data_IF_305528913046
#
_entry.id   IF_305528913046
#
_cell.length_a   1.000
_cell.length_b   1.000
_cell.length_c   1.000
_cell.angle_alpha   90.00
_cell.angle_beta   90.00
_cell.angle_gamma   90.00
#
_symmetry.space_group_name_H-M   'P 1'
#
loop_
_entity.id
_entity.type
_entity.pdbx_description
1 polymer ?
#
# COMPACT_ATOMS: atom_id res chain seq x y z
N UNK A 1 -17.59 24.42 -26.76
CA UNK A 1 -16.80 23.09 -26.29
C UNK A 1 -16.32 23.72 -24.51
N UNK A 2 -15.72 24.06 -23.89
CA UNK A 2 -14.77 24.32 -22.80
C UNK A 2 -15.79 24.15 -21.67
N UNK A 3 -16.94 24.69 -21.96
CA UNK A 3 -17.89 24.85 -20.93
C UNK A 3 -18.72 23.52 -20.85
N UNK A 4 -18.48 22.48 -21.75
CA UNK A 4 -18.07 20.59 -21.75
C UNK A 4 -17.78 19.95 -21.04
N UNK A 5 -16.22 20.12 -21.37
CA UNK A 5 -15.40 19.55 -20.84
C UNK A 5 -15.40 19.82 -19.41
N UNK A 6 -15.07 21.00 -18.74
CA UNK A 6 -15.45 21.52 -17.28
C UNK A 6 -16.31 20.47 -16.55
N UNK A 7 -17.67 20.52 -17.61
CA UNK A 7 -18.56 19.79 -16.65
C UNK A 7 -18.34 18.20 -16.24
N UNK A 8 -17.42 18.20 -17.71
CA UNK A 8 -17.21 16.09 -17.96
C UNK A 8 -15.79 15.93 -16.91
N UNK A 9 -15.17 17.27 -16.56
CA UNK A 9 -14.33 17.17 -15.64
C UNK A 9 -14.54 17.18 -14.21
N UNK A 10 -15.73 18.18 -13.92
CA UNK A 10 -16.35 17.99 -12.55
C UNK A 10 -17.19 16.63 -12.36
N UNK A 11 -17.77 15.87 -13.21
CA UNK A 11 -18.26 14.77 -12.90
C UNK A 11 -17.03 13.48 -13.47
N UNK A 12 -15.82 13.29 -13.96
CA UNK A 12 -14.96 12.77 -13.44
C UNK A 12 -14.38 12.41 -11.99
N UNK A 13 -13.98 13.53 -11.68
CA UNK A 13 -13.68 14.11 -9.77
C UNK A 13 -14.64 13.32 -9.09
N UNK A 14 -15.98 13.22 -8.98
CA UNK A 14 -17.17 13.11 -8.41
C UNK A 14 -16.78 12.05 -8.35
N UNK A 15 -16.73 11.45 -9.75
CA UNK A 15 -16.99 9.55 -10.03
C UNK A 15 -15.99 8.47 -9.60
N UNK A 16 -14.53 9.72 -9.34
CA UNK A 16 -13.27 9.14 -8.33
C UNK A 16 -13.48 9.20 -7.12
N UNK A 17 -13.87 10.47 -6.63
CA UNK A 17 -14.61 10.72 -5.11
C UNK A 17 -15.42 8.84 -4.90
N UNK A 18 -16.75 8.72 -5.55
CA UNK A 18 -17.28 7.73 -5.20
C UNK A 18 -16.89 6.69 -5.00
N UNK A 19 -16.08 6.09 -6.24
CA UNK A 19 -15.43 4.93 -6.55
C UNK A 19 -14.48 4.82 -5.37
N UNK A 20 -13.47 5.89 -4.65
CA UNK A 20 -12.51 5.57 -3.47
C UNK A 20 -13.34 5.44 -2.80
N UNK A 21 -14.09 6.03 -2.11
CA UNK A 21 -15.35 5.67 -1.04
C UNK A 21 -15.74 4.82 -1.09
N UNK A 22 -16.33 3.94 -2.18
CA UNK A 22 -17.00 3.04 -2.03
C UNK A 22 -15.72 1.34 -1.89
N UNK A 23 -14.57 1.46 -2.63
CA UNK A 23 -13.73 0.81 -2.31
C UNK A 23 -13.41 1.02 -0.36
N UNK A 24 -13.03 1.99 0.23
CA UNK A 24 -13.43 2.18 1.01
C UNK A 24 -14.11 1.54 2.25
N UNK A 25 -15.19 1.89 2.03
CA UNK A 25 -16.69 1.29 2.75
C UNK A 25 -16.86 0.14 2.33
N UNK A 26 -16.52 -0.84 1.79
CA UNK A 26 -16.51 -2.10 1.52
C UNK A 26 -15.43 -2.33 2.47
N UNK A 27 -14.32 -2.26 2.57
CA UNK A 27 -13.30 -2.81 3.68
C UNK A 27 -13.58 -2.90 4.80
N UNK A 28 -14.30 -1.46 5.41
CA UNK A 28 -14.64 -0.86 6.48
C UNK A 28 -16.12 -1.92 6.81
N UNK A 29 -16.76 -2.03 5.74
CA UNK A 29 -18.00 -2.80 5.97
C UNK A 29 -17.94 -4.21 6.34
N UNK A 30 -16.69 -4.83 5.46
CA UNK A 30 -16.81 -6.11 5.62
C UNK A 30 -15.48 -6.78 6.76
N UNK A 31 -15.42 -5.42 7.41
CA UNK A 31 -14.35 -5.91 8.60
C UNK A 31 -12.87 -6.31 8.59
N UNK A 32 -11.96 -6.01 7.69
CA UNK A 32 -11.33 -6.88 6.97
C UNK A 32 -10.04 -6.66 7.38
N UNK A 33 -9.94 -7.39 8.58
CA UNK A 33 -8.33 -7.46 9.47
C UNK A 33 -7.73 -8.35 8.68
N UNK A 34 -6.48 -8.28 7.99
CA UNK A 34 -5.41 -9.65 7.56
C UNK A 34 -3.74 -8.52 7.63
N UNK A 35 -3.04 -9.94 7.98
CA UNK A 35 -1.84 -9.95 8.31
C UNK A 35 -1.68 -8.76 9.39
N UNK A 36 -0.65 -8.14 9.88
CA UNK A 36 -0.15 -6.98 10.54
C UNK A 36 -1.16 -6.41 11.11
N UNK A 37 -2.40 -5.83 10.71
CA UNK A 37 -3.94 -5.73 11.28
C UNK A 37 -4.40 -6.56 12.18
N UNK A 38 -4.10 -7.88 12.14
CA UNK A 38 -4.50 -8.85 13.41
C UNK A 38 -3.62 -8.18 14.45
N UNK A 39 -2.36 -8.42 14.22
CA UNK A 39 -1.38 -7.97 15.50
C UNK A 39 -2.02 -6.89 16.35
N UNK A 40 -1.79 -5.84 15.41
CA UNK A 40 -2.06 -4.56 15.88
C UNK A 40 -3.78 -4.25 16.47
N UNK A 41 -4.35 -5.14 16.02
CA UNK A 41 -5.71 -5.02 16.82
C UNK A 41 -5.32 -6.15 17.95
N UNK A 42 -4.93 -7.32 17.92
CA UNK A 42 -4.78 -7.92 19.41
C UNK A 42 -4.14 -7.03 20.66
N UNK A 43 -2.96 -7.04 19.88
CA UNK A 43 -1.98 -5.84 21.19
C UNK A 43 -2.62 -5.12 21.68
N UNK A 44 -3.37 -4.31 21.22
CA UNK A 44 -3.99 -2.96 21.94
C UNK A 44 -5.76 -3.18 22.10
N UNK A 45 -6.04 -4.01 22.03
CA UNK A 45 -7.60 -3.91 22.85
C UNK A 45 -7.94 -3.71 23.86
N UNK A 46 -6.68 -4.18 24.91
CA UNK A 46 -6.83 -3.80 26.31
C UNK A 46 -5.98 -2.90 26.77
N UNK A 47 -5.71 -1.64 26.66
CA UNK A 47 -5.41 -0.62 26.74
C UNK A 47 -5.28 -0.06 28.10
N UNK A 48 -4.85 -0.47 29.22
CA UNK A 48 -4.99 -0.06 30.14
C UNK A 48 -4.14 0.91 31.14
N UNK A 49 -3.15 1.52 30.20
CA UNK A 49 -2.59 2.60 30.81
C UNK A 49 -2.81 3.99 29.73
N UNK A 50 -2.30 4.86 30.56
CA UNK A 50 -2.81 6.44 30.38
C UNK A 50 -2.14 6.91 29.07
N UNK A 51 -2.63 7.99 28.10
CA UNK A 51 -1.89 7.87 26.84
C UNK A 51 -1.01 8.32 26.57
N UNK A 52 -0.48 8.67 27.55
CA UNK A 52 0.76 9.41 27.38
C UNK A 52 1.91 7.98 27.77
N UNK A 53 1.68 7.14 28.28
CA UNK A 53 2.70 5.94 28.32
C UNK A 53 2.49 4.68 27.26
N UNK A 54 0.68 5.02 26.88
CA UNK A 54 0.55 4.26 25.92
C UNK A 54 1.82 4.28 24.64
N UNK A 55 1.31 5.83 24.08
CA UNK A 55 2.33 6.31 22.92
C UNK A 55 3.90 5.88 23.11
N UNK A 56 4.15 6.10 24.11
CA UNK A 56 5.89 5.91 24.68
C UNK A 56 6.15 4.02 24.57
N UNK A 57 5.26 3.55 25.47
CA UNK A 57 5.55 2.13 25.12
C UNK A 57 5.15 1.68 23.51
N UNK A 58 3.86 2.36 22.88
CA UNK A 58 4.10 1.86 21.59
C UNK A 58 5.19 2.47 20.37
N UNK A 59 5.65 3.61 20.41
CA UNK A 59 6.81 4.04 20.07
C UNK A 59 8.01 3.44 19.76
N UNK A 60 8.18 2.62 21.24
CA UNK A 60 9.33 1.67 21.42
C UNK A 60 9.24 0.28 21.15
N UNK A 61 8.02 0.40 20.13
CA UNK A 61 8.21 -1.39 19.69
C UNK A 61 9.12 -1.38 18.66
N UNK A 62 9.30 -2.85 18.35
CA UNK A 62 10.81 -2.98 17.60
C UNK A 62 9.92 -2.53 16.19
N UNK A 63 8.69 -2.56 15.47
CA UNK A 63 8.40 -1.88 14.29
C UNK A 63 8.40 -0.47 13.99
N UNK A 64 8.03 0.35 15.52
CA UNK A 64 7.55 1.48 15.19
C UNK A 64 8.39 2.70 15.49
N UNK A 65 9.71 2.38 16.55
CA UNK A 65 10.82 3.10 16.91
C UNK A 65 11.39 3.54 15.56
N UNK A 66 11.47 3.30 14.49
CA UNK A 66 12.01 3.78 13.50
C UNK A 66 11.04 4.65 12.39
N UNK A 67 9.65 4.80 13.04
CA UNK A 67 8.67 5.47 12.15
C UNK A 67 8.09 6.43 13.51
N UNK A 68 8.83 7.44 13.84
CA UNK A 68 7.70 7.86 15.14
C UNK A 68 6.74 9.12 15.14
N UNK A 69 6.75 9.64 13.67
CA UNK A 69 5.72 10.36 13.10
C UNK A 69 4.32 9.64 13.21
N UNK A 70 4.62 8.59 11.99
CA UNK A 70 3.67 7.85 11.89
C UNK A 70 3.08 6.51 13.07
N UNK A 71 3.70 6.34 14.06
CA UNK A 71 3.48 5.58 14.71
C UNK A 71 3.04 6.32 16.25
N UNK A 72 2.89 7.38 16.50
CA UNK A 72 2.65 8.20 16.95
C UNK A 72 0.55 8.90 16.48
N UNK A 73 0.58 8.60 15.46
CA UNK A 73 -0.59 8.97 14.72
C UNK A 73 -1.27 7.05 14.57
N UNK A 74 -0.84 5.84 14.53
CA UNK A 74 -1.23 4.89 14.70
C UNK A 74 -1.61 5.04 16.01
N UNK A 75 -0.96 4.85 17.12
CA UNK A 75 -1.17 4.84 18.43
C UNK A 75 -2.20 5.78 18.95
N UNK A 76 -2.27 6.86 18.44
CA UNK A 76 -3.42 7.83 18.62
C UNK A 76 -4.57 7.20 18.16
N UNK A 77 -5.19 6.70 16.78
CA UNK A 77 -5.77 5.96 16.57
C UNK A 77 -6.28 4.75 17.26
N UNK A 78 -4.93 3.94 17.44
CA UNK A 78 -5.34 2.44 18.02
C UNK A 78 -5.94 3.17 19.71
N UNK A 79 -4.83 3.84 20.53
CA UNK A 79 -5.62 4.39 21.89
C UNK A 79 -7.14 4.66 22.05
N UNK A 80 -7.91 6.12 20.94
CA UNK A 80 -8.96 5.92 21.11
C UNK A 80 -9.90 4.93 20.25
N UNK A 81 -9.02 3.78 19.67
CA UNK A 81 -10.25 2.78 19.22
C UNK A 81 -10.55 1.83 20.71
N UNK A 82 -9.71 1.60 21.14
CA UNK A 82 -10.06 0.96 22.29
C UNK A 82 -10.97 -0.42 22.33
N UNK A 83 -12.05 -0.27 22.24
CA UNK A 83 -13.45 -1.76 22.53
C UNK A 83 -14.15 -1.02 21.18
N UNK A 84 -13.84 -0.37 20.36
CA UNK A 84 -14.69 0.04 19.29
C UNK A 84 -13.60 0.12 17.53
N UNK A 85 -13.72 -0.76 17.52
CA UNK A 85 -13.28 -1.60 15.45
C UNK A 85 -13.35 -0.37 14.87
N UNK A 86 -14.53 0.38 14.28
CA UNK A 86 -14.75 1.36 13.53
C UNK A 86 -13.80 2.69 13.80
N UNK A 87 -13.31 2.71 14.71
CA UNK A 87 -12.06 4.13 15.26
C UNK A 87 -10.72 3.47 14.70
N UNK A 88 -10.93 1.86 14.41
CA UNK A 88 -9.24 1.78 13.58
C UNK A 88 -9.03 1.89 12.54
N UNK A 89 -10.50 1.57 11.65
CA UNK A 89 -10.87 1.74 10.34
C UNK A 89 -10.50 3.23 10.16
N UNK A 90 -10.47 4.30 10.99
CA UNK A 90 -9.91 5.53 10.33
C UNK A 90 -8.65 5.73 9.82
N UNK A 91 -8.34 4.56 10.11
CA UNK A 91 -6.84 5.19 9.37
C UNK A 91 -7.19 4.46 7.86
N UNK A 92 -8.01 3.91 7.77
CA UNK A 92 -8.10 3.96 5.89
C UNK A 92 -8.87 5.05 5.22
N UNK A 93 -9.08 6.09 6.06
CA UNK A 93 -9.62 7.81 5.55
C UNK A 93 -8.28 8.49 5.44
N UNK A 94 -6.70 8.17 5.71
CA UNK A 94 -5.82 8.37 5.04
C UNK A 94 -5.54 8.49 3.66
N UNK A 95 -6.15 7.02 2.97
CA UNK A 95 -5.86 6.83 1.26
C UNK A 95 -6.65 7.98 0.77
N UNK A 96 -7.86 8.34 0.83
CA UNK A 96 -8.42 9.24 0.32
C UNK A 96 -7.88 10.76 0.52
N UNK A 97 -7.55 11.17 1.59
CA UNK A 97 -6.45 12.50 2.23
C UNK A 97 -5.80 12.58 0.74
N UNK A 98 -4.49 11.21 1.29
CA UNK A 98 -3.47 11.56 0.53
C UNK A 98 -3.86 11.60 -1.14
N UNK A 99 -5.02 10.77 -1.63
CA UNK A 99 -5.40 11.68 -2.95
C UNK A 99 -6.03 12.77 -3.24
N UNK A 100 -6.50 13.30 -2.34
CA UNK A 100 -6.55 14.86 -2.37
C UNK A 100 -5.51 15.41 -2.49
N UNK A 101 -4.15 15.40 -1.70
CA UNK A 101 -3.15 15.94 -1.52
C UNK A 101 -2.60 15.60 -2.74
N UNK A 102 -2.64 14.46 -3.38
CA UNK A 102 -1.66 14.18 -4.69
C UNK A 102 -2.32 15.49 -5.49
N UNK A 103 -3.47 15.01 -5.82
CA UNK A 103 -4.71 16.15 -7.03
C UNK A 103 -4.34 17.34 -6.64
N UNK A 104 -4.26 18.05 -5.52
CA UNK A 104 -3.72 19.65 -5.19
C UNK A 104 -2.56 19.85 -5.87
N UNK A 105 -1.59 19.28 -5.41
CA UNK A 105 0.03 19.05 -5.91
C UNK A 105 -0.16 19.19 -7.44
N UNK A 106 -0.49 18.01 -7.92
CA UNK A 106 -0.63 17.60 -9.37
C UNK A 106 -1.33 18.69 -10.23
N UNK A 107 -2.29 19.26 -9.95
CA UNK A 107 -3.15 20.43 -11.02
C UNK A 107 -2.25 22.04 -10.55
N UNK A 108 -1.30 22.24 -9.57
CA UNK A 108 -0.67 23.20 -9.45
C UNK A 108 0.38 22.92 -10.93
N UNK A 109 1.07 21.82 -11.03
CA UNK A 109 2.35 21.36 -12.05
C UNK A 109 1.56 21.16 -13.27
N UNK A 110 0.42 20.53 -13.15
CA UNK A 110 -0.18 20.03 -14.82
C UNK A 110 -1.19 20.82 -14.52
N UNK A 111 -2.17 20.04 -16.03
CA UNK A 111 -3.49 20.35 -16.47
C UNK A 111 -4.23 19.41 -15.17
N UNK A 112 -5.75 20.25 -14.97
CA UNK A 112 -6.16 19.82 -13.88
C UNK A 112 -6.97 18.31 -14.80
N UNK A 113 -6.97 17.93 -16.24
CA UNK A 113 -7.22 16.58 -16.60
C UNK A 113 -6.28 15.66 -16.67
N UNK A 114 -4.78 16.15 -16.80
CA UNK A 114 -3.55 15.14 -16.08
C UNK A 114 -3.71 14.61 -14.93
N UNK A 115 -4.62 15.88 -13.92
CA UNK A 115 -3.76 15.73 -12.33
C UNK A 115 -4.89 14.69 -11.99
N UNK A 116 -6.26 14.82 -12.73
CA UNK A 116 -7.30 13.61 -12.42
C UNK A 116 -6.84 12.65 -12.69
N UNK A 117 -6.51 12.61 -14.24
CA UNK A 117 -5.69 11.24 -14.46
C UNK A 117 -4.85 10.44 -13.58
N UNK A 118 -4.24 11.01 -12.66
CA UNK A 118 -2.46 10.45 -12.17
C UNK A 118 -3.65 10.61 -11.19
N UNK A 119 -4.00 10.84 -10.14
CA UNK A 119 -5.03 10.55 -9.09
C UNK A 119 -5.89 9.28 -9.05
N UNK A 120 -6.81 9.52 -10.41
CA UNK A 120 -7.90 7.89 -10.61
C UNK A 120 -6.17 6.83 -10.95
N UNK A 121 -5.42 6.77 -11.69
CA UNK A 121 -4.50 5.73 -11.86
C UNK A 121 -3.52 5.36 -10.65
N UNK A 122 -3.39 6.35 -9.94
CA UNK A 122 -3.13 6.21 -8.51
C UNK A 122 -4.19 5.37 -7.62
N UNK A 123 -5.22 5.95 -7.68
CA UNK A 123 -6.18 5.48 -6.34
C UNK A 123 -6.42 3.90 -7.19
N UNK A 124 -6.12 3.27 -8.52
CA UNK A 124 -6.21 1.62 -8.82
C UNK A 124 -5.16 0.98 -9.20
N UNK A 125 -3.99 1.63 -8.91
CA UNK A 125 -2.41 0.88 -9.25
C UNK A 125 -2.78 -0.36 -8.97
N UNK A 126 -2.03 -1.44 -9.22
CA UNK A 126 -1.76 -3.00 -8.64
C UNK A 126 -0.57 -2.74 -8.10
N UNK A 127 0.38 -1.57 -8.43
CA UNK A 127 1.79 -1.41 -7.10
C UNK A 127 1.00 -0.75 -6.01
N UNK A 128 1.88 -1.31 -4.69
CA UNK A 128 1.44 -0.81 -3.73
C UNK A 128 -0.16 -1.08 -3.06
N UNK A 129 -0.93 -2.08 -3.55
CA UNK A 129 -2.46 -2.55 -3.43
C UNK A 129 -2.41 -2.03 -1.48
N UNK A 130 -1.86 -2.78 -1.08
CA UNK A 130 -2.08 -3.24 0.69
C UNK A 130 -2.46 -1.77 1.18
N UNK A 131 -1.53 -0.78 0.61
CA UNK A 131 -2.04 0.80 0.90
C UNK A 131 -3.14 1.64 0.79
N UNK A 132 -3.96 0.68 0.26
CA UNK A 132 -5.55 1.48 0.33
C UNK A 132 -6.21 0.11 1.27
N UNK A 133 -6.09 -1.22 1.61
CA UNK A 133 -6.43 -1.75 1.97
C UNK A 133 -6.65 -2.06 3.28
N UNK A 134 -5.30 -1.62 4.40
CA UNK A 134 -4.86 -2.13 5.32
C UNK A 134 -4.94 -0.84 6.14
N UNK A 135 -5.71 -0.63 7.72
CA UNK A 135 -5.23 0.43 8.30
C UNK A 135 -3.82 0.83 8.75
N UNK A 136 -3.12 -0.26 9.21
CA UNK A 136 -1.84 -0.19 9.41
C UNK A 136 -1.23 0.93 8.57
N UNK A 137 -1.73 0.71 7.11
CA UNK A 137 -0.97 1.35 6.12
C UNK A 137 -1.31 3.01 6.07
N UNK A 138 -1.63 3.67 7.02
CA UNK A 138 -1.81 4.93 7.68
C UNK A 138 -0.46 6.19 7.21
N UNK A 139 0.37 5.04 7.54
CA UNK A 139 2.07 5.17 7.90
C UNK A 139 2.26 5.49 5.96
N UNK A 140 1.90 4.74 5.19
CA UNK A 140 2.25 5.12 3.75
C UNK A 140 1.61 5.92 3.30
N UNK A 141 0.31 6.07 3.73
CA UNK A 141 -0.50 7.47 3.42
C UNK A 141 0.11 9.02 3.47
N UNK A 142 0.34 8.68 4.85
CA UNK A 142 1.06 10.19 5.72
C UNK A 142 2.16 10.54 5.29
N UNK A 143 2.94 9.81 4.55
CA UNK A 143 4.56 9.58 4.24
C UNK A 143 4.52 10.55 2.61
N UNK A 144 3.41 9.80 1.76
CA UNK A 144 2.71 10.17 0.35
C UNK A 144 2.36 11.54 1.18
N UNK A 145 1.64 12.31 1.83
CA UNK A 145 1.05 13.41 1.73
C UNK A 145 2.62 14.25 2.22
N UNK A 146 3.13 14.42 3.31
CA UNK A 146 4.08 14.96 3.21
C UNK A 146 5.27 14.90 2.70
N UNK A 147 5.43 13.99 1.53
CA UNK A 147 6.52 14.31 0.72
C UNK A 147 5.69 14.90 -0.61
N UNK A 148 4.60 14.37 -1.63
CA UNK A 148 3.80 15.72 -1.90
C UNK A 148 3.89 17.05 -1.80
N UNK A 149 3.78 17.88 -0.08
CA UNK A 149 3.68 18.92 0.48
C UNK A 149 5.42 19.16 0.15
N UNK A 150 6.67 18.37 0.48
CA UNK A 150 7.75 18.96 0.90
C UNK A 150 7.44 19.39 -0.83
N UNK A 151 7.42 18.72 -2.30
CA UNK A 151 7.61 19.16 -3.34
C UNK A 151 7.05 20.35 -3.55
N UNK A 152 5.72 20.07 -3.62
CA UNK A 152 4.67 21.63 -3.63
C UNK A 152 5.83 22.81 -3.33
N UNK A 153 5.92 22.46 -1.85
CA UNK A 153 6.64 23.86 -0.86
C UNK A 153 8.09 23.90 -1.80
N UNK A 154 8.62 23.45 -2.54
CA UNK A 154 10.29 23.39 -2.64
C UNK A 154 10.00 24.24 -4.33
N UNK A 155 9.16 23.17 -5.01
CA UNK A 155 8.81 23.83 -6.75
C UNK A 155 8.06 25.54 -6.17
N UNK A 156 7.23 25.71 -5.44
CA UNK A 156 6.47 27.12 -5.82
C UNK A 156 6.47 27.85 -4.74
N UNK A 157 7.29 27.41 -3.12
CA UNK A 157 7.43 28.49 -2.64
C UNK A 157 9.22 29.05 -2.26
N UNK A 158 9.96 28.10 -3.07
CA UNK A 158 11.68 27.08 -3.29
C UNK A 158 11.57 27.63 -1.61
N UNK A 159 11.51 27.15 -0.37
CA UNK A 159 11.44 27.39 1.02
C UNK A 159 12.03 26.02 1.17
N UNK A 160 13.45 25.84 1.55
CA UNK A 160 14.18 24.74 1.61
C UNK A 160 13.84 24.26 3.01
N UNK A 161 13.21 25.06 3.60
CA UNK A 161 13.53 24.52 5.45
C UNK A 161 12.29 23.91 5.52
N UNK A 162 11.23 24.89 5.03
CA UNK A 162 10.23 23.54 5.46
C UNK A 162 9.70 22.60 4.50
N UNK A 163 10.52 22.90 3.37
CA UNK A 163 10.26 21.46 2.88
C UNK A 163 11.39 20.40 3.21
N UNK A 164 12.27 20.69 3.73
CA UNK A 164 13.45 19.67 5.04
C UNK A 164 12.39 18.99 5.30
N UNK A 165 11.95 19.88 6.34
CA UNK A 165 10.92 19.33 7.16
C UNK A 165 10.07 18.14 7.11
N UNK A 166 9.13 18.61 5.84
CA UNK A 166 8.05 17.88 5.29
C UNK A 166 8.77 16.51 5.04
N UNK A 167 10.22 16.86 4.26
CA UNK A 167 11.12 15.29 3.75
C UNK A 167 11.22 14.59 5.04
N UNK A 168 11.88 14.97 5.62
CA UNK A 168 11.64 14.51 7.01
C UNK A 168 10.81 14.03 7.72
N UNK A 169 9.90 14.41 7.49
CA UNK A 169 8.45 14.06 8.31
C UNK A 169 8.03 12.89 7.18
N UNK A 170 7.97 12.80 6.10
CA UNK A 170 7.26 11.59 5.44
C UNK A 170 8.38 10.18 5.40
N UNK A 171 9.76 10.65 5.80
CA UNK A 171 10.96 9.77 5.73
C UNK A 171 10.50 9.18 7.35
N UNK A 172 10.09 9.89 8.39
CA UNK A 172 10.40 8.98 9.63
C UNK A 172 8.48 8.57 9.99
N UNK A 173 7.74 8.51 8.56
CA UNK A 173 6.60 7.75 8.51
C UNK A 173 6.58 6.54 7.91
N UNK A 174 7.24 6.71 7.02
CA UNK A 174 8.04 5.28 5.98
C UNK A 174 9.64 5.62 5.49
N UNK A 175 10.26 4.87 6.05
CA UNK A 175 11.57 5.00 5.42
C UNK A 175 11.58 4.87 3.84
N UNK A 176 10.73 4.05 2.86
CA UNK A 176 10.50 4.06 2.00
C UNK A 176 10.97 5.12 0.89
N UNK A 177 10.35 6.44 1.53
CA UNK A 177 10.63 7.20 0.56
C UNK A 177 12.25 8.41 0.70
N UNK A 178 12.92 7.75 1.45
CA UNK A 178 14.38 8.05 1.41
C UNK A 178 14.97 8.39 0.66
N UNK A 179 15.17 7.52 -0.06
CA UNK A 179 15.39 7.52 -1.88
C UNK A 179 15.28 8.94 -2.29
N UNK A 180 14.02 9.10 -1.90
CA UNK A 180 13.82 10.33 -3.10
C UNK A 180 13.80 11.57 -2.59
N UNK A 181 14.83 11.41 -1.82
CA UNK A 181 16.07 13.11 -1.85
C UNK A 181 16.82 13.11 -2.44
N UNK A 182 17.38 12.33 -3.93
CA UNK A 182 17.54 12.36 -5.18
C UNK A 182 16.43 12.88 -6.08
N UNK A 183 15.57 13.34 -5.85
CA UNK A 183 14.19 13.65 -6.79
C UNK A 183 15.15 16.07 -5.86
N UNK A 184 14.73 15.79 -4.94
CA UNK A 184 14.47 17.24 -4.36
C UNK A 184 15.91 17.90 -4.44
N UNK A 185 16.97 17.20 -4.79
CA UNK A 185 18.34 17.52 -5.24
C UNK A 185 18.37 18.16 -6.91
N UNK A 186 17.47 16.99 -7.49
CA UNK A 186 17.25 17.67 -8.86
C UNK A 186 16.47 18.78 -9.40
N UNK A 187 15.56 19.26 -7.95
CA UNK A 187 14.75 20.21 -8.25
C UNK A 187 15.17 21.46 -7.71
N UNK A 188 16.30 21.29 -6.58
CA UNK A 188 17.04 22.18 -6.47
C UNK A 188 18.25 22.74 -7.35
N UNK A 189 18.01 24.12 -8.05
CA UNK A 189 18.92 24.68 -8.86
C UNK A 189 20.82 24.85 -8.27
N UNK A 190 20.50 25.34 -7.00
CA UNK A 190 21.56 26.32 -6.31
C UNK A 190 22.45 25.51 -5.70
N UNK A 191 23.70 25.23 -6.06
CA UNK A 191 24.27 24.40 -4.99
C UNK A 191 24.79 24.84 -3.84
N UNK A 192 24.58 26.21 -2.92
CA UNK A 192 24.46 26.65 -1.95
C UNK A 192 23.30 25.76 -0.89
N UNK A 193 21.83 25.99 -1.73
CA UNK A 193 21.05 25.31 -1.41
C UNK A 193 21.06 23.88 -1.28
N UNK A 194 21.21 23.09 -2.24
CA UNK A 194 21.27 21.54 -1.99
C UNK A 194 22.02 20.92 -1.06
N UNK A 195 22.79 21.80 -0.85
CA UNK A 195 23.78 21.14 0.32
C UNK A 195 23.69 21.50 1.95
N UNK A 196 22.57 22.86 1.68
CA UNK A 196 21.76 23.06 3.00
C UNK A 196 20.98 22.22 3.15
N UNK A 197 19.83 21.49 2.08
CA UNK A 197 19.33 20.51 2.16
C UNK A 197 19.58 18.96 2.37
N UNK A 198 20.39 18.68 2.01
CA UNK A 198 21.34 17.20 2.24
C UNK A 198 21.78 17.74 4.17
N UNK A 199 22.04 18.57 4.72
CA UNK A 199 22.42 18.69 5.39
C UNK A 199 21.56 18.34 6.34
N UNK A 200 20.28 19.26 6.59
CA UNK A 200 19.18 19.57 7.12
C UNK A 200 18.70 17.83 7.05
N UNK A 201 18.26 17.66 6.17
CA UNK A 201 17.51 16.17 5.68
C UNK A 201 18.80 14.83 6.72
N UNK A 202 19.41 15.08 5.98
CA UNK A 202 20.04 13.51 6.19
C UNK A 202 21.18 13.51 7.45
N UNK A 203 21.37 14.92 8.08
CA UNK A 203 21.78 14.99 9.37
C UNK A 203 20.99 14.89 10.24
N UNK A 204 19.59 15.63 10.24
CA UNK A 204 18.55 15.33 11.12
C UNK A 204 18.12 13.41 11.27
N UNK A 205 18.25 12.90 9.81
CA UNK A 205 17.83 11.50 9.63
C UNK A 205 18.66 10.67 10.67
N UNK A 206 20.02 10.94 10.15
CA UNK A 206 21.02 10.41 10.84
C UNK A 206 21.78 10.66 12.28
N UNK A 207 21.15 11.94 12.90
CA UNK A 207 20.97 12.20 14.21
C UNK A 207 19.75 11.30 14.88
N UNK A 208 18.54 11.42 14.34
CA UNK A 208 17.46 10.29 14.98
C UNK A 208 17.80 8.84 15.08
N UNK A 209 18.39 8.48 13.76
CA UNK A 209 18.83 6.77 13.53
C UNK A 209 19.91 6.35 14.51
N UNK A 210 20.77 7.09 14.81
CA UNK A 210 22.11 6.44 15.33
C UNK A 210 22.44 6.73 16.89
N UNK A 211 21.77 8.35 17.26
CA UNK A 211 21.78 8.93 18.08
C UNK A 211 20.06 9.03 19.50
N UNK A 212 19.41 9.49 18.81
CA UNK A 212 18.09 9.31 19.37
C UNK A 212 17.35 7.96 19.56
N UNK A 213 16.99 7.63 18.44
CA UNK A 213 16.32 6.15 18.31
C UNK A 213 16.83 5.41 19.26
N UNK A 214 18.23 4.84 19.11
CA UNK A 214 19.09 3.83 20.45
C UNK A 214 18.98 4.36 21.56
N UNK A 215 19.00 5.59 21.78
CA UNK A 215 18.93 6.12 23.28
C UNK A 215 17.64 6.13 24.02
N UNK A 216 16.59 6.22 23.20
CA UNK A 216 15.49 6.86 23.83
C UNK A 216 14.51 5.05 23.60
N UNK A 217 14.57 4.59 23.04
CA UNK A 217 14.10 3.44 22.79
C UNK A 217 14.79 1.75 22.52
N UNK A 218 14.33 1.43 23.53
CA UNK A 218 15.10 0.29 24.36
C UNK A 218 14.72 -1.31 23.26
N UNK A 219 13.93 -1.38 22.92
CA UNK A 219 13.66 -2.37 22.04
C UNK A 219 13.56 -1.99 20.45
N UNK A 220 14.35 -0.84 19.95
CA UNK A 220 14.66 -0.52 18.83
C UNK A 220 15.23 -1.49 17.91
N UNK A 221 14.24 -1.86 16.85
CA UNK A 221 14.65 -2.79 15.60
C UNK A 221 15.35 -2.21 14.54
N UNK A 222 16.91 -2.31 14.04
CA UNK A 222 17.82 -1.81 12.84
C UNK A 222 17.37 -2.68 11.50
N UNK A 223 16.30 -2.42 10.58
CA UNK A 223 15.83 -2.49 9.56
C UNK A 223 17.26 -2.18 8.24
N UNK A 224 17.59 -1.51 8.53
CA UNK A 224 18.87 -1.11 7.76
C UNK A 224 19.83 -2.37 8.01
N UNK A 225 20.08 -2.74 5.91
CA UNK A 225 21.00 -3.62 6.11
C UNK A 225 22.09 -3.24 5.56
N UNK A 226 22.79 -2.72 5.51
CA UNK A 226 23.86 -1.79 5.08
C UNK A 226 25.52 -2.70 4.74
N UNK A 227 25.59 -3.49 5.63
CA UNK A 227 26.40 -4.38 5.46
C UNK A 227 26.31 -5.48 4.61
N UNK A 228 25.14 -5.70 3.81
CA UNK A 228 24.84 -6.25 3.19
C UNK A 228 24.77 -5.72 1.16
N UNK A 229 24.93 -4.63 1.53
CA UNK A 229 25.02 -3.75 -0.20
C UNK A 229 25.91 -4.39 -0.98
N UNK A 230 27.12 -5.28 -0.50
CA UNK A 230 28.34 -5.46 -1.18
C UNK A 230 27.96 -7.14 -1.35
N UNK A 231 27.22 -7.58 -1.17
CA UNK A 231 26.52 -9.16 -1.27
C UNK A 231 26.27 -9.09 -3.00
N UNK A 232 27.20 -9.54 -3.73
CA UNK A 232 26.62 -9.39 -5.21
C UNK A 232 25.35 -10.49 -5.26
N UNK A 233 25.38 -11.52 -4.84
CA UNK A 233 23.99 -12.66 -4.71
C UNK A 233 22.96 -12.05 -4.53
N UNK A 234 22.94 -11.17 -3.03
CA UNK A 234 21.42 -10.24 -3.08
C UNK A 234 21.35 -9.65 -4.26
N UNK A 235 22.35 -8.82 -4.28
CA UNK A 235 21.85 -7.65 -5.28
C UNK A 235 21.61 -8.09 -6.20
N UNK A 236 22.03 -9.19 -7.18
CA UNK A 236 21.60 -9.94 -8.40
C UNK A 236 20.16 -10.26 -8.41
N UNK A 237 20.34 -10.78 -7.00
CA UNK A 237 18.32 -11.32 -6.99
C UNK A 237 17.37 -10.53 -6.47
N UNK A 238 18.25 -9.19 -6.06
CA UNK A 238 16.84 -8.23 -5.80
C UNK A 238 16.95 -7.45 -7.34
N UNK A 239 17.82 -7.37 -8.11
CA UNK A 239 17.70 -6.85 -9.13
C UNK A 239 16.67 -7.94 -9.93
N UNK A 240 16.61 -9.35 -10.62
CA UNK A 240 16.22 -9.93 -11.13
C UNK A 240 14.34 -10.13 -10.60
N UNK A 241 14.52 -9.95 -8.99
CA UNK A 241 13.42 -9.47 -8.67
C UNK A 241 12.42 -8.09 -8.87
N UNK A 242 12.96 -7.11 -9.44
CA UNK A 242 12.47 -6.04 -10.05
C UNK A 242 12.43 -6.33 -10.93
N UNK A 243 12.93 -6.24 -11.95
CA UNK A 243 12.68 -6.74 -13.32
C UNK A 243 11.54 -7.79 -13.41
N UNK A 244 11.26 -8.85 -12.43
CA UNK A 244 10.18 -9.70 -12.56
C UNK A 244 8.79 -9.13 -11.94
N UNK A 245 9.18 -8.26 -11.44
CA UNK A 245 8.00 -7.34 -10.55
C UNK A 245 7.19 -6.54 -11.90
N UNK A 246 8.38 -5.66 -12.72
CA UNK A 246 7.72 -5.09 -13.65
C UNK A 246 7.10 -5.81 -14.80
N UNK A 247 8.08 -6.90 -15.19
CA UNK A 247 7.77 -8.10 -16.85
C UNK A 247 6.82 -8.79 -16.69
N UNK A 248 7.16 -9.58 -15.10
CA UNK A 248 5.78 -10.40 -14.79
C UNK A 248 4.65 -10.80 -14.05
N UNK A 249 5.06 -9.78 -12.90
CA UNK A 249 3.80 -10.32 -11.88
C UNK A 249 2.56 -8.97 -11.88
N UNK A 250 3.10 -7.84 -12.35
CA UNK A 250 2.33 -6.98 -12.65
C UNK A 250 1.56 -7.39 -13.94
N UNK A 251 1.62 -8.12 -14.91
CA UNK A 251 0.70 -8.22 -16.04
C UNK A 251 0.29 -9.90 -15.30
N UNK A 252 0.29 -10.69 -14.47
CA UNK A 252 -0.25 -11.76 -13.51
C UNK A 252 -1.03 -11.22 -13.39
N UNK A 253 -0.99 -10.51 -12.61
CA UNK A 253 -2.44 -9.99 -11.55
C UNK A 253 -3.48 -9.34 -12.53
N UNK A 254 -3.07 -8.58 -13.93
CA UNK A 254 -3.96 -8.23 -14.50
C UNK A 254 -4.44 -9.39 -15.05
N UNK A 255 -3.95 -10.26 -16.00
CA UNK A 255 -4.23 -11.85 -16.31
C UNK A 255 -5.20 -12.21 -15.29
N UNK A 256 -5.12 -12.45 -14.20
CA UNK A 256 -5.88 -12.98 -12.84
C UNK A 256 -6.87 -12.16 -13.11
N UNK A 257 -7.02 -10.73 -13.00
CA UNK A 257 -7.92 -9.77 -12.98
C UNK A 257 -9.22 -9.65 -13.56
N UNK A 258 -8.33 -9.93 -15.09
CA UNK A 258 -9.29 -10.44 -15.96
C UNK A 258 -10.25 -11.36 -15.55
N UNK A 259 -9.65 -12.45 -15.28
CA UNK A 259 -9.89 -13.79 -15.40
C UNK A 259 -11.57 -13.51 -14.71
N UNK A 260 -10.80 -12.79 -13.74
CA UNK A 260 -11.57 -12.52 -12.15
C UNK A 260 -13.24 -11.51 -12.51
N UNK A 261 -12.95 -11.06 -14.04
CA UNK A 261 -14.08 -9.92 -14.29
C UNK A 261 -15.15 -10.52 -14.02
N UNK A 262 -15.86 -11.81 -14.10
CA UNK A 262 -17.45 -12.09 -13.90
C UNK A 262 -18.02 -12.05 -12.46
N UNK A 263 -16.93 -11.62 -11.86
CA UNK A 263 -17.51 -11.49 -9.96
C UNK A 263 -17.55 -9.98 -9.89
N UNK A 264 -17.49 -9.18 -10.64
CA UNK A 264 -17.68 -7.57 -10.56
C UNK A 264 -19.75 -7.65 -10.31
N UNK A 265 -19.82 -6.71 -9.94
CA UNK A 265 -21.01 -6.61 -8.82
C UNK A 265 -21.44 -5.72 -10.55
N UNK A 266 -23.04 -5.55 -10.35
CA UNK A 266 -23.44 -4.71 -11.32
C UNK A 266 -23.32 -2.79 -11.30
N UNK A 267 -23.08 -2.68 -9.65
CA UNK A 267 -22.69 -1.27 -9.79
C UNK A 267 -21.03 -0.90 -10.10
N UNK A 268 -19.97 -2.14 -9.61
CA UNK A 268 -18.94 -1.92 -10.01
C UNK A 268 -18.55 -2.10 -11.06
N UNK A 269 -19.58 -2.49 -12.27
CA UNK A 269 -19.44 -1.97 -13.95
C UNK A 269 -19.97 -0.56 -14.34
N UNK A 270 -21.02 -0.07 -13.51
CA UNK A 270 -21.34 0.91 -13.67
C UNK A 270 -20.53 2.18 -13.47
N UNK A 271 -19.68 1.81 -12.29
CA UNK A 271 -18.89 2.92 -12.36
C UNK A 271 -17.56 2.40 -13.40
N UNK A 272 -16.72 1.61 -13.93
CA UNK A 272 -15.83 1.44 -14.73
C UNK A 272 -16.70 1.46 -15.77
N UNK A 273 -17.53 2.11 -16.38
CA UNK A 273 -18.40 2.43 -17.52
C UNK A 273 -18.13 3.63 -17.93
N UNK A 274 -18.58 4.13 -16.68
CA UNK A 274 -19.06 6.09 -16.19
C UNK A 274 -17.52 6.48 -15.99
N UNK A 275 -16.54 5.79 -15.35
CA UNK A 275 -15.33 6.44 -15.47
C UNK A 275 -14.75 6.62 -16.62
N UNK A 276 -14.38 5.21 -17.36
CA UNK A 276 -13.26 4.93 -18.10
C UNK A 276 -14.18 5.65 -19.28
N UNK A 277 -15.44 6.14 -20.03
CA UNK A 277 -15.80 6.94 -20.80
C UNK A 277 -15.82 8.56 -20.55
N UNK A 278 -16.02 8.93 -19.49
CA UNK A 278 -15.22 10.58 -18.80
C UNK A 278 -13.86 10.91 -19.27
N UNK A 279 -12.94 9.99 -18.92
CA UNK A 279 -11.72 9.79 -19.45
C UNK A 279 -11.70 9.86 -20.79
N UNK A 280 -12.26 8.90 -21.65
CA UNK A 280 -12.03 9.11 -23.25
C UNK A 280 -12.73 10.78 -23.79
N UNK A 281 -13.74 11.28 -23.00
CA UNK A 281 -14.23 12.57 -23.58
C UNK A 281 -13.63 13.35 -23.33
N UNK A 282 -12.63 13.26 -22.28
CA UNK A 282 -12.47 14.76 -21.96
C UNK A 282 -10.66 14.61 -22.42
N UNK A 283 -10.40 13.27 -22.64
CA UNK A 283 -8.78 13.22 -23.93
C UNK A 283 -9.15 13.33 -25.06
N UNK A 284 -10.11 12.98 -25.86
CA UNK A 284 -10.77 12.75 -27.05
C UNK A 284 -10.47 14.16 -28.22
N UNK A 285 -10.34 15.25 -26.97
CA UNK A 285 -9.91 16.82 -27.65
C UNK A 285 -9.15 17.83 -27.11
N UNK A 286 -8.07 16.64 -26.46
CA UNK A 286 -7.05 17.09 -25.55
C UNK A 286 -5.83 17.45 -26.06
N UNK A 287 -5.51 18.31 -26.59
CA UNK A 287 -3.85 19.25 -27.00
C UNK A 287 -3.08 18.33 -26.08
N UNK A 288 -2.15 16.89 -26.53
CA UNK A 288 -1.02 16.55 -26.22
C UNK A 288 -0.04 16.92 -26.55
N UNK A 289 0.55 17.73 -27.95
CA UNK A 289 1.26 18.14 -28.46
C UNK A 289 1.67 19.36 -27.63
N UNK A 290 0.78 20.21 -27.74
CA UNK A 290 1.41 21.49 -26.62
C UNK A 290 1.90 21.24 -25.23
N UNK A 291 1.95 19.82 -24.73
CA UNK A 291 2.42 19.45 -23.85
C UNK A 291 3.73 18.94 -23.47
N UNK A 292 4.72 18.86 -24.89
CA UNK A 292 5.42 17.42 -25.35
C UNK A 292 6.43 17.56 -24.21
N UNK A 293 7.09 18.75 -24.32
CA UNK A 293 8.12 19.11 -23.55
C UNK A 293 7.61 18.71 -21.78
N UNK A 294 6.71 19.20 -21.21
CA UNK A 294 6.70 18.57 -19.53
C UNK A 294 6.12 16.94 -19.68
N UNK A 295 5.59 16.63 -20.69
CA UNK A 295 5.67 15.07 -20.59
C UNK A 295 7.38 14.39 -20.61
N UNK A 296 7.83 15.09 -21.38
CA UNK A 296 9.27 14.39 -21.79
C UNK A 296 10.25 14.43 -20.00
N UNK A 297 9.88 16.26 -19.69
CA UNK A 297 10.78 15.99 -18.19
C UNK A 297 9.92 15.46 -17.27
N UNK A 298 8.66 14.81 -17.27
CA UNK A 298 8.10 14.14 -16.21
C UNK A 298 8.37 12.88 -16.83
N UNK A 299 8.24 12.32 -17.68
CA UNK A 299 8.73 11.01 -17.94
C UNK A 299 10.67 10.29 -17.49
N UNK A 300 10.99 11.49 -17.54
CA UNK A 300 12.60 11.57 -17.32
C UNK A 300 12.51 11.67 -15.49
N UNK A 301 12.03 12.25 -15.01
CA UNK A 301 11.86 12.35 -13.62
C UNK A 301 11.28 11.22 -13.04
N UNK A 302 9.68 11.03 -13.78
CA UNK A 302 9.27 9.59 -12.46
C UNK A 302 9.97 8.35 -13.23
N UNK A 303 11.08 8.46 -14.42
CA UNK A 303 12.19 6.89 -14.55
C UNK A 303 12.74 7.27 -13.05
N UNK A 304 13.97 8.52 -13.37
CA UNK A 304 14.65 8.48 -11.92
C UNK A 304 14.24 7.97 -10.80
N UNK A 305 12.83 8.39 -10.38
CA UNK A 305 12.03 8.33 -9.14
C UNK A 305 11.65 6.63 -9.13
N UNK A 306 11.58 6.07 -9.80
CA UNK A 306 11.25 4.82 -9.77
C UNK A 306 12.84 4.11 -9.70
N UNK A 307 13.85 4.73 -10.14
CA UNK A 307 15.04 4.01 -10.12
C UNK A 307 15.53 3.92 -8.35
N UNK A 308 15.46 5.89 -8.03
CA UNK A 308 15.77 6.28 -6.48
C UNK A 308 14.28 4.99 -5.62
N UNK A 309 13.27 5.10 -6.03
CA UNK A 309 11.83 4.52 -5.11
C UNK A 309 12.67 2.67 -5.16
N UNK A 310 13.51 2.16 -6.07
CA UNK A 310 14.07 0.84 -5.85
C UNK A 310 15.09 0.54 -5.21
N UNK A 311 15.93 1.42 -5.02
CA UNK A 311 17.08 1.47 -4.44
C UNK A 311 16.76 1.02 -2.74
N UNK A 312 15.94 1.28 -2.11
CA UNK A 312 15.51 0.88 -0.70
C UNK A 312 15.99 -0.64 -0.22
N UNK A 313 15.70 -1.62 -1.43
CA UNK A 313 15.69 -2.99 -1.74
C UNK A 313 16.92 -3.23 -1.49
N UNK A 314 17.78 -2.70 -1.84
CA UNK A 314 19.05 -2.75 -1.57
C UNK A 314 19.74 -2.46 -0.57
N UNK A 315 19.46 -1.47 0.74
CA UNK A 315 19.52 -1.05 1.56
C UNK A 315 18.71 -1.03 3.08
N UNK A 316 17.55 -2.66 2.40
CA UNK A 316 16.78 -2.51 3.85
C UNK A 316 15.97 -4.57 3.41
N UNK A 317 15.99 -5.24 4.63
CA UNK A 317 15.59 -6.46 3.74
C UNK A 317 14.22 -6.91 3.33
N UNK A 318 13.63 -5.82 2.39
CA UNK A 318 12.31 -6.04 2.06
C UNK A 318 12.60 -6.47 0.29
N UNK A 319 12.21 -6.90 0.16
CA UNK A 319 11.93 -7.88 -1.02
C UNK A 319 10.51 -6.99 -2.26
N UNK A 320 11.43 -6.58 -3.10
CA UNK A 320 10.24 -6.13 -4.30
C UNK A 320 9.39 -7.30 -4.99
N UNK A 321 8.20 -6.74 -4.28
CA UNK A 321 6.97 -8.04 -5.03
C UNK A 321 5.82 -7.02 -5.03
N UNK A 322 4.73 -7.58 -6.13
CA UNK A 322 3.66 -7.17 -6.22
C UNK A 322 2.85 -8.12 -5.08
N UNK A 323 2.83 -8.87 -4.70
CA UNK A 323 2.63 -10.11 -3.87
C UNK A 323 2.49 -10.08 -2.59
N UNK A 324 0.83 -10.50 -2.24
CA UNK A 324 0.92 -10.73 -0.43
C UNK A 324 0.56 -9.09 0.36
N UNK A 325 1.06 -9.21 1.41
CA UNK A 325 0.75 -7.65 2.16
C UNK A 325 2.49 -7.09 1.95
N UNK A 326 3.02 -7.69 1.40
CA UNK A 326 4.61 -7.00 1.22
C UNK A 326 4.62 -5.68 0.16
N UNK A 327 3.53 -6.11 -0.51
CA UNK A 327 3.47 -4.98 -2.03
C UNK A 327 3.43 -3.60 -1.24
N UNK A 328 2.99 -3.66 0.12
CA UNK A 328 2.90 -2.23 0.90
C UNK A 328 4.28 -1.58 0.62
N UNK A 329 5.66 -2.00 0.41
CA UNK A 329 7.03 -1.30 0.31
C UNK A 329 7.29 -0.69 -1.07
N UNK A 330 5.82 -0.92 -2.03
CA UNK A 330 6.15 0.00 -3.56
C UNK A 330 5.63 1.11 -3.32
N UNK A 331 4.80 1.53 -1.80
CA UNK A 331 4.29 3.02 -2.05
C UNK A 331 5.11 4.31 -2.71
N UNK A 332 5.95 4.51 -2.91
CA UNK A 332 7.04 5.28 -3.76
C UNK A 332 6.98 5.13 -4.94
N UNK A 333 6.84 3.83 -5.36
CA UNK A 333 6.72 3.16 -7.07
C UNK A 333 5.60 3.90 -7.16
N UNK A 334 4.28 3.75 -6.57
CA UNK A 334 3.02 4.05 -7.00
C UNK A 334 3.26 4.93 -7.41
N UNK A 335 3.10 6.35 -6.96
CA UNK A 335 3.20 7.39 -7.63
C UNK A 335 4.13 7.68 -9.17
N UNK A 336 5.74 7.47 -8.97
CA UNK A 336 6.26 7.88 -10.42
C UNK A 336 5.60 6.32 -11.28
N UNK A 337 5.17 4.94 -11.33
CA UNK A 337 5.10 4.56 -11.77
C UNK A 337 3.93 4.89 -13.10
N UNK A 338 2.67 5.52 -12.04
CA UNK A 338 1.57 5.82 -12.78
C UNK A 338 2.00 7.43 -13.34
N UNK A 339 2.66 8.29 -13.47
CA UNK A 339 2.86 9.45 -14.03
C UNK A 339 4.01 9.13 -14.98
N UNK A 340 4.81 7.68 -14.99
CA UNK A 340 5.30 7.26 -15.83
C UNK A 340 4.89 6.63 -17.16
N UNK A 341 3.71 5.73 -16.70
CA UNK A 341 2.84 5.16 -17.57
C UNK A 341 2.19 6.19 -18.72
N UNK A 342 1.64 7.18 -17.96
CA UNK A 342 0.79 8.51 -18.31
C UNK A 342 1.59 9.23 -19.75
N UNK A 343 3.48 9.58 -18.93
CA UNK A 343 4.27 10.05 -20.07
C UNK A 343 4.63 9.30 -21.09
N UNK A 344 4.98 8.06 -20.74
CA UNK A 344 5.26 6.88 -21.91
C UNK A 344 4.39 6.86 -22.73
N UNK A 345 3.05 6.81 -22.78
CA UNK A 345 2.05 6.05 -23.38
C UNK A 345 2.17 7.72 -24.17
N UNK A 346 2.03 9.18 -23.62
CA UNK A 346 1.72 9.95 -24.90
C UNK A 346 3.11 10.27 -25.30
N UNK A 347 4.39 10.34 -24.69
CA UNK A 347 5.36 10.08 -25.50
C UNK A 347 5.54 9.07 -27.15
N UNK A 348 5.06 7.91 -26.64
CA UNK A 348 5.15 6.70 -27.81
C UNK A 348 3.60 7.49 -29.20
N UNK A 349 2.83 7.73 -28.71
CA UNK A 349 1.95 8.06 -29.11
C UNK A 349 2.28 9.15 -30.03
N UNK A 350 2.81 9.93 -29.73
CA UNK A 350 3.28 11.44 -30.39
C UNK A 350 4.25 11.13 -31.18
N UNK A 351 5.13 9.89 -30.74
CA UNK A 351 6.29 9.63 -31.44
C UNK A 351 5.87 8.90 -32.86
N UNK A 352 4.82 8.19 -32.48
CA UNK A 352 4.02 7.30 -33.60
C UNK A 352 2.91 7.89 -34.55
N UNK A 353 2.67 9.06 -34.42
CA UNK A 353 1.72 10.07 -35.06
C UNK A 353 0.33 9.87 -34.65
N UNK A 354 0.01 9.29 -33.61
CA UNK A 354 -1.16 8.79 -33.29
C UNK A 354 -2.22 9.93 -33.19
N UNK A 355 -3.52 9.96 -32.76
CA UNK A 355 -4.73 10.94 -33.57
C UNK A 355 -5.07 11.45 -31.47
N UNK A 356 -5.24 11.78 -31.20
CA UNK A 356 -5.86 12.46 -29.64
C UNK A 356 -6.72 11.24 -29.73
N UNK A 357 -7.57 11.40 -30.26
CA UNK A 357 -8.73 9.96 -29.91
C UNK A 357 -8.30 8.38 -29.69
N UNK A 358 -7.04 8.31 -29.92
CA UNK A 358 -6.65 7.11 -30.22
C UNK A 358 -5.52 7.10 -28.74
N UNK A 359 -5.18 8.24 -28.00
CA UNK A 359 -4.54 8.07 -26.85
C UNK A 359 -5.68 8.13 -25.88
N UNK A 360 -6.73 8.67 -26.25
CA UNK A 360 -7.98 8.85 -25.39
C UNK A 360 -8.48 7.57 -25.04
N UNK A 361 -8.78 6.59 -26.03
CA UNK A 361 -9.01 5.78 -26.24
C UNK A 361 -7.70 4.25 -25.04
N UNK A 362 -6.23 4.46 -25.37
CA UNK A 362 -5.65 4.32 -24.28
C UNK A 362 -5.34 4.45 -23.29
N UNK A 363 -6.02 5.30 -22.61
CA UNK A 363 -6.04 6.37 -21.07
C UNK A 363 -7.28 5.77 -20.79
N UNK A 364 -8.48 5.30 -21.67
CA UNK A 364 -9.67 4.77 -20.76
C UNK A 364 -9.72 3.00 -20.57
N UNK A 365 -8.93 2.22 -21.51
CA UNK A 365 -8.45 0.92 -21.26
C UNK A 365 -7.68 0.77 -20.17
N UNK A 366 -6.26 1.61 -20.03
CA UNK A 366 -5.44 1.54 -18.30
C UNK A 366 -6.12 1.70 -17.23
N UNK A 367 -7.74 2.76 -17.27
CA UNK A 367 -7.90 3.34 -16.21
C UNK A 367 -8.76 1.89 -16.31
N UNK A 368 -9.44 1.54 -17.11
CA UNK A 368 -10.39 0.00 -17.13
C UNK A 368 -9.68 -0.75 -16.30
N UNK A 369 -8.29 -1.60 -16.98
CA UNK A 369 -7.99 -2.46 -16.62
C UNK A 369 -7.43 -2.45 -15.16
N UNK A 370 -6.96 -1.31 -14.72
CA UNK A 370 -6.34 -0.65 -13.35
C UNK A 370 -7.42 -0.94 -12.79
N UNK A 371 -8.43 -0.32 -12.36
CA UNK A 371 -10.15 -0.64 -11.89
C UNK A 371 -10.56 -1.51 -12.08
N UNK A 372 -10.89 -2.38 -12.84
CA UNK A 372 -11.09 -4.03 -12.95
C UNK A 372 -9.63 -4.51 -12.06
N UNK A 373 -8.90 -4.14 -11.82
CA UNK A 373 -7.86 -4.84 -11.57
C UNK A 373 -7.99 -4.43 -9.82
N UNK A 374 -8.31 -3.48 -9.29
CA UNK A 374 -8.21 -2.92 -7.94
C UNK A 374 -9.92 -3.43 -7.30
N UNK A 375 -10.82 -3.90 -8.20
CA UNK A 375 -11.91 -4.14 -7.88
C UNK A 375 -11.76 -5.43 -7.57
N UNK A 376 -10.79 -6.07 -8.08
CA UNK A 376 -10.81 -7.63 -7.76
C UNK A 376 -10.12 -7.73 -6.75
N UNK A 377 -8.89 -7.26 -6.77
CA UNK A 377 -8.37 -6.88 -5.64
C UNK A 377 -8.68 -6.80 -3.98
N UNK A 378 -9.49 -6.06 -4.18
CA UNK A 378 -10.60 -5.71 -2.91
C UNK A 378 -11.47 -6.85 -2.47
N UNK A 379 -11.96 -7.80 -3.72
CA UNK A 379 -12.54 -8.91 -3.58
C UNK A 379 -11.98 -9.78 -2.79
N UNK A 380 -10.25 -10.29 -3.47
CA UNK A 380 -9.59 -11.18 -2.62
C UNK A 380 -9.50 -10.85 -1.87
N UNK A 381 -9.14 -9.37 -0.93
CA UNK A 381 -8.95 -9.45 0.53
C UNK A 381 -9.87 -9.37 1.52
N UNK A 382 -11.57 -9.28 0.97
CA UNK A 382 -12.79 -9.66 1.53
C UNK A 382 -12.55 -10.99 1.17
N UNK A 383 -12.33 -12.44 0.23
CA UNK A 383 -12.15 -13.35 0.36
C UNK A 383 -11.26 -14.18 1.52
N UNK A 384 -10.07 -13.80 1.40
CA UNK A 384 -8.88 -14.13 2.17
C UNK A 384 -9.71 -13.59 3.71
N UNK A 385 -10.26 -12.66 4.28
CA UNK A 385 -10.67 -12.29 5.34
C UNK A 385 -11.53 -13.41 5.78
N UNK A 386 -12.54 -13.41 5.01
CA UNK A 386 -13.68 -14.28 5.30
C UNK A 386 -12.99 -16.47 5.15
N UNK A 387 -11.77 -16.13 4.54
CA UNK A 387 -11.99 -17.82 4.66
C UNK A 387 -11.01 -17.67 5.60
N UNK A 388 -10.19 -17.05 6.38
CA UNK A 388 -9.90 -17.00 7.83
C UNK A 388 -10.57 -17.64 8.62
N UNK A 389 -12.07 -16.32 8.59
CA UNK A 389 -12.81 -16.74 9.51
C UNK A 389 -13.67 -18.54 9.35
N UNK A 390 -13.53 -18.29 8.47
CA UNK A 390 -14.36 -19.72 8.02
C UNK A 390 -13.60 -21.29 8.68
N UNK A 391 -11.88 -20.91 8.41
CA UNK A 391 -10.95 -21.78 8.75
C UNK A 391 -10.83 -21.70 10.47
N UNK A 392 -10.76 -20.88 11.35
CA UNK A 392 -11.03 -20.70 12.45
C UNK A 392 -12.33 -21.27 13.02
N UNK A 393 -13.54 -20.73 12.58
CA UNK A 393 -14.93 -21.36 12.76
C UNK A 393 -14.75 -22.54 12.75
N UNK A 394 -14.50 -23.38 11.63
CA UNK A 394 -14.48 -24.78 11.49
C UNK A 394 -13.74 -25.57 12.78
N UNK A 395 -12.37 -25.04 12.68
CA UNK A 395 -11.58 -25.09 13.89
C UNK A 395 -12.18 -25.22 15.29
N UNK A 396 -12.62 -24.07 15.49
CA UNK A 396 -13.98 -24.35 16.78
C UNK A 396 -14.85 -25.42 16.83
N UNK A 397 -15.31 -25.47 16.04
CA UNK A 397 -16.35 -27.18 15.85
C UNK A 397 -15.49 -27.94 16.09
N UNK A 398 -14.17 -28.00 15.27
CA UNK A 398 -13.67 -29.33 15.55
C UNK A 398 -13.35 -29.59 16.83
N UNK A 399 -12.40 -28.55 17.38
CA UNK A 399 -12.16 -28.20 18.79
C UNK A 399 -13.47 -28.88 20.31
N UNK A 400 -14.33 -28.08 19.86
CA UNK A 400 -15.66 -28.73 20.35
C UNK A 400 -15.68 -30.37 20.26
N UNK A 401 -16.17 -30.64 19.75
CA UNK A 401 -16.64 -31.97 19.17
C UNK A 401 -15.16 -33.37 19.77
N UNK A 402 -14.08 -32.38 20.02
CA UNK A 402 -13.27 -33.54 20.14
C UNK A 402 -12.82 -33.13 21.54
N UNK A 403 -13.39 -32.34 22.46
CA UNK A 403 -13.62 -31.85 23.92
C UNK A 403 -12.54 -31.50 24.26
N UNK A 404 -11.53 -30.73 23.23
CA UNK A 404 -10.06 -29.86 23.74
C UNK A 404 -10.23 -28.59 24.74
N UNK A 405 -9.52 -28.57 25.69
CA UNK A 405 -9.98 -27.68 26.74
C UNK A 405 -9.21 -26.66 26.40
N UNK A 406 -7.78 -27.37 26.55
CA UNK A 406 -6.41 -26.25 26.09
C UNK A 406 -5.41 -26.61 25.59
N UNK A 407 -4.52 -26.25 25.26
CA UNK A 407 -2.70 -27.11 24.53
C UNK A 407 -3.02 -25.75 22.99
N UNK A 408 -1.87 -26.87 22.45
CA UNK A 408 -1.36 -25.88 21.45
C UNK A 408 -1.87 -27.20 20.36
N UNK A 409 -2.31 -26.45 19.57
CA UNK A 409 -2.99 -26.93 17.87
C UNK A 409 -2.35 -26.50 16.94
N UNK A 410 -2.04 -27.48 16.37
CA UNK A 410 -1.47 -27.00 14.66
C UNK A 410 -2.67 -27.11 13.84
N UNK A 411 -2.51 -26.24 12.88
CA UNK A 411 -3.32 -26.21 11.84
C UNK A 411 -2.64 -26.67 10.50
N UNK A 412 -2.76 -27.87 9.64
CA UNK A 412 -2.44 -28.30 8.36
C UNK A 412 -3.13 -28.08 7.39
N UNK A 413 -2.53 -27.00 6.48
CA UNK A 413 -2.98 -27.33 5.45
C UNK A 413 -2.14 -26.53 3.98
N UNK A 414 -2.13 -26.96 2.86
CA UNK A 414 -1.73 -26.61 2.20
C UNK A 414 -1.63 -24.66 1.94
N UNK A 415 -0.84 -23.77 2.53
CA UNK A 415 -0.97 -22.55 2.11
C UNK A 415 -0.38 -21.87 0.81
N UNK A 416 0.64 -22.41 0.39
CA UNK A 416 0.95 -22.47 -0.65
C UNK A 416 0.85 -22.25 -2.03
N UNK A 417 -0.04 -23.47 -2.04
CA UNK A 417 -0.88 -24.06 -3.38
C UNK A 417 -2.14 -23.39 -3.14
N UNK A 418 -2.95 -22.90 -1.83
CA UNK A 418 -3.95 -21.97 -1.41
C UNK A 418 -3.94 -20.46 -2.81
N UNK A 419 -2.60 -20.15 -1.93
CA UNK A 419 -2.28 -18.32 -2.78
C UNK A 419 -1.70 -18.93 -4.13
N UNK A 420 -1.72 -19.87 -4.24
CA UNK A 420 -1.03 -19.78 -5.96
C UNK A 420 -1.87 -19.91 -7.26
N UNK A 421 -2.48 -21.07 -6.69
CA UNK A 421 -3.90 -21.72 -7.51
C UNK A 421 -5.05 -20.87 -7.26
N UNK A 422 -5.80 -20.66 -6.14
CA UNK A 422 -7.28 -19.55 -5.07
C UNK A 422 -7.31 -18.88 -6.82
N UNK A 423 -8.58 -19.03 -7.55
CA UNK A 423 -9.11 -17.96 -8.86
C UNK A 423 -9.65 -16.75 -7.84
N UNK A 424 -10.07 -16.78 -6.41
CA UNK A 424 -10.34 -15.56 -5.76
C UNK A 424 -9.07 -15.17 -5.66
N UNK A 425 -7.87 -15.30 -5.35
CA UNK A 425 -6.61 -14.31 -5.19
C UNK A 425 -6.18 -13.60 -6.12
N UNK A 426 -6.50 -12.50 -5.91
CA UNK A 426 -5.12 -11.29 -7.51
C UNK A 426 -3.94 -11.18 -6.99
N UNK A 427 -3.55 -11.37 -5.95
CA UNK A 427 -2.10 -10.76 -5.45
C UNK A 427 -2.14 -11.55 -4.29
N UNK A 428 -2.52 -12.84 -4.12
CA UNK A 428 -2.19 -13.98 -3.02
C UNK A 428 -1.81 -13.14 -1.56
N UNK A 429 -3.23 -12.51 -1.59
CA UNK A 429 -4.02 -11.63 -0.47
C UNK A 429 -3.70 -12.46 0.80
N UNK A 430 -3.01 -12.23 1.81
CA UNK A 430 -3.23 -12.52 3.38
C UNK A 430 -3.90 -13.89 3.80
N UNK A 431 -3.55 -15.02 3.68
CA UNK A 431 -4.48 -16.23 4.80
C UNK A 431 -3.45 -16.55 5.67
N UNK A 432 -4.58 -17.05 6.84
CA UNK A 432 -3.78 -17.70 8.39
C UNK A 432 -2.41 -18.37 8.60
N UNK A 433 -0.88 -17.66 8.11
CA UNK A 433 -0.11 -18.09 8.12
C UNK A 433 0.89 -18.12 9.42
N UNK A 434 0.94 -16.63 10.03
CA UNK A 434 2.12 -16.11 10.61
C UNK A 434 1.64 -16.43 12.07
N UNK A 435 1.64 -17.01 13.31
CA UNK A 435 1.61 -17.67 14.68
C UNK A 435 0.75 -16.43 15.42
N UNK A 436 1.10 -14.89 15.02
CA UNK A 436 0.38 -13.95 15.47
C UNK A 436 -0.37 -13.56 14.95
N UNK A 437 -0.86 -13.83 13.74
CA UNK A 437 -2.40 -13.46 13.52
C UNK A 437 -3.04 -14.51 14.56
N UNK A 438 -2.70 -15.69 14.73
CA UNK A 438 -3.40 -16.66 15.62
C UNK A 438 -4.72 -16.30 16.86
N UNK A 439 -3.92 -15.32 17.40
CA UNK A 439 -4.50 -14.73 18.61
C UNK A 439 -6.21 -14.11 18.73
N UNK A 440 -5.84 -13.30 17.84
CA UNK A 440 -7.22 -12.41 16.82
C UNK A 440 -7.79 -13.56 16.25
N UNK A 441 -7.78 -14.12 15.40
CA UNK A 441 -8.63 -15.07 14.61
C UNK A 441 -9.34 -16.44 15.37
N UNK A 442 -8.47 -16.48 16.60
CA UNK A 442 -9.09 -17.17 17.80
C UNK A 442 -10.60 -17.12 18.56
N UNK A 443 -10.54 -15.38 19.23
CA UNK A 443 -10.96 -14.87 19.48
C UNK A 443 -12.22 -13.95 18.54
N UNK A 444 -12.15 -13.88 17.45
CA UNK A 444 -13.35 -13.67 16.79
C UNK A 444 -14.08 -14.71 16.44
N UNK A 445 -13.96 -15.75 16.47
CA UNK A 445 -14.31 -17.33 16.26
C UNK A 445 -14.80 -18.05 17.60
N UNK A 446 -14.69 -17.41 18.79
CA UNK A 446 -15.07 -18.09 20.17
C UNK A 446 -14.10 -18.94 20.57
N UNK A 447 -13.10 -19.37 19.80
CA UNK A 447 -11.91 -19.73 20.39
C UNK A 447 -11.22 -19.20 21.49
N UNK A 448 -10.65 -19.47 22.97
CA UNK A 448 -10.22 -18.43 23.77
C UNK A 448 -8.59 -18.57 23.77
N UNK A 449 -7.80 -17.54 23.24
CA UNK A 449 -6.33 -17.56 22.95
C UNK A 449 -5.76 -17.99 23.98
N UNK A 450 -6.26 -17.48 25.46
CA UNK A 450 -5.50 -17.94 26.81
C UNK A 450 -5.25 -19.32 26.83
N UNK A 451 -6.32 -19.95 26.58
CA UNK A 451 -6.24 -22.07 26.90
C UNK A 451 -6.01 -22.33 25.46
N UNK A 452 -6.15 -21.80 24.17
CA UNK A 452 -5.89 -22.42 22.73
C UNK A 452 -4.76 -21.38 22.37
N UNK A 453 -3.90 -22.29 21.98
CA UNK A 453 -2.92 -21.92 20.91
C UNK A 453 -2.61 -22.57 19.48
N UNK A 454 -2.90 -21.44 18.55
CA UNK A 454 -3.49 -22.03 16.76
C UNK A 454 -1.84 -21.62 16.49
N UNK A 455 -1.35 -22.56 15.58
CA UNK A 455 -0.02 -22.74 15.35
C UNK A 455 -0.59 -23.24 13.38
N UNK A 456 -0.09 -22.76 12.70
CA UNK A 456 0.19 -23.36 11.01
C UNK A 456 1.14 -23.89 11.43
N UNK A 457 1.26 -25.44 11.00
CA UNK A 457 2.22 -26.24 11.09
C UNK A 457 3.39 -26.05 10.48
N UNK A 458 3.56 -25.14 9.48
CA UNK A 458 5.32 -24.84 8.83
C UNK A 458 5.72 -24.10 9.67
N UNK A 459 4.81 -23.09 10.15
CA UNK A 459 5.90 -22.85 11.47
C UNK A 459 6.10 -22.83 12.49
N UNK A 460 5.30 -24.46 13.00
CA UNK A 460 5.71 -24.82 14.14
C UNK A 460 5.25 -26.34 13.96
N UNK A 461 5.84 -27.11 13.99
CA UNK A 461 5.81 -28.65 13.54
C UNK A 461 5.53 -29.88 14.81
N UNK A 462 6.30 -29.00 15.71
CA UNK A 462 5.75 -30.41 16.97
C UNK A 462 4.13 -29.68 18.13
N UNK A 463 3.22 -29.41 17.39
CA UNK A 463 1.70 -29.63 17.64
C UNK A 463 1.94 -30.71 18.01
N UNK A 464 0.92 -30.85 20.03
CA UNK A 464 0.49 -32.11 19.90
C UNK A 464 -0.94 -32.39 19.13
N UNK A 465 -1.65 -31.32 19.11
CA UNK A 465 -3.00 -31.78 18.46
C UNK A 465 -2.39 -31.61 17.37
N UNK A 466 -2.92 -31.71 16.36
CA UNK A 466 -2.99 -31.61 14.39
C UNK A 466 -4.20 -31.47 14.03
N UNK A 467 -5.22 -30.60 13.47
CA UNK A 467 -6.06 -30.37 12.86
C UNK A 467 -5.22 -30.17 11.10
N UNK A 468 -5.99 -31.46 10.63
CA UNK A 468 -5.70 -30.75 8.75
C UNK A 468 -7.28 -30.26 8.03
N UNK A 469 -6.84 -28.93 7.50
CA UNK A 469 -8.13 -28.54 6.25
C UNK A 469 -8.18 -29.01 4.95
N UNK A 470 -8.98 -29.42 4.74
CA UNK A 470 -8.94 -29.98 3.31
C UNK A 470 -10.15 -29.86 2.53
N UNK A 471 -10.31 -29.31 1.10
CA UNK A 471 -11.49 -29.31 1.01
C UNK A 471 -12.61 -28.75 1.76
N UNK A 472 -12.28 -27.90 2.71
CA UNK A 472 -13.67 -27.13 3.47
C UNK A 472 -14.09 -27.67 4.20
N UNK A 473 -13.01 -28.58 4.86
CA UNK A 473 -13.12 -29.56 5.96
C UNK A 473 -12.60 -29.62 6.75
N UNK A 474 -12.32 -29.58 8.06
CA UNK A 474 -11.07 -29.68 9.55
C UNK A 474 -11.92 -31.26 9.90
N UNK A 475 -10.41 -32.31 10.10
CA UNK A 475 -10.59 -33.36 10.16
C UNK A 475 -9.02 -33.37 11.23
N UNK A 476 -8.79 -34.22 12.67
CA UNK A 476 -8.07 -34.15 13.66
C UNK A 476 -7.32 -35.83 12.81
N UNK A 477 -5.85 -35.25 12.98
CA UNK A 477 -4.93 -36.28 12.20
C UNK A 477 -4.11 -36.96 13.69
N UNK A 478 -3.92 -35.84 14.76
CA UNK A 478 -3.22 -35.63 16.19
C UNK A 478 -3.88 -35.58 17.12
#
# INVERSE_FOLDING_TARGET
MKKNIERDQLFLNISIIIYVLYISLSVCYEKILLADDLAMAYEYRFISQSYFSFICSFLDSSTMAARPVSGFVTATVMFISQYNEFVYWLGLFFFPLSLLVIYEVAQKILTVQLASLITLLYACSMIGTSIQFSAIMLNSNLATIFFCLSIYILYFHKNIFLSSLLFIASVLNYEIFLPLIFLHLFFIKKNKKRITFIIITLGTIIIFRKIIQPFIFLHSYQRDEIDKILDVKRVIQIFLYSAKLFLNDIFSGIYKSILNYKKLNFFEWIVILIITSLVYKIFSDYDFKKQLQSFKNLGIISLLAIFCGMSIFLFSSYIPTVFGFDNRNLGTIRLFHTIFIISATILLAIKLNLGNKIIAVFFAITASLFMITNISVKNSWIYANRFNHELFSKLKTAIDDNNIIRGEIGLDYDIFNELKINPNLTFREPVFFKNWEAPILCEMNGIDPGKIHVYNIENKKDCKIIFVYKNGKISRLK
#
